data_IF_111898874125
#
_entry.id   IF_111898874125
#
_cell.length_a   1.000
_cell.length_b   1.000
_cell.length_c   1.000
_cell.angle_alpha   90.00
_cell.angle_beta   90.00
_cell.angle_gamma   90.00
#
_symmetry.space_group_name_H-M   'P 1'
#
loop_
_entity.id
_entity.type
_entity.pdbx_description
1 polymer ?
#
# COMPACT_ATOMS: atom_id res chain seq x y z
N UNK A 1 17.65 -13.68 3.60
CA UNK A 1 16.95 -14.75 3.48
C UNK A 1 15.61 -14.46 2.31
N UNK A 2 15.06 -13.35 2.01
CA UNK A 2 13.88 -13.51 1.05
C UNK A 2 14.64 -12.89 -0.12
N UNK A 3 16.02 -13.24 -0.57
CA UNK A 3 16.69 -13.24 -1.76
C UNK A 3 16.36 -13.41 -3.39
N UNK A 4 16.23 -14.26 -3.11
CA UNK A 4 15.03 -14.35 -4.71
C UNK A 4 14.24 -15.80 -4.78
N UNK A 5 13.42 -16.06 -5.77
CA UNK A 5 12.81 -17.14 -6.50
C UNK A 5 12.87 -17.26 -7.71
N UNK A 6 13.26 -18.63 -7.91
CA UNK A 6 13.06 -19.05 -9.21
C UNK A 6 14.04 -18.43 -10.22
N UNK A 7 15.05 -17.62 -9.17
CA UNK A 7 16.05 -17.05 -9.84
C UNK A 7 16.20 -15.40 -9.89
N UNK A 8 14.73 -15.11 -9.58
CA UNK A 8 14.27 -13.55 -9.57
C UNK A 8 14.10 -12.88 -8.16
N UNK A 9 14.67 -11.85 -8.22
CA UNK A 9 14.73 -10.99 -7.22
C UNK A 9 12.97 -11.00 -6.39
N UNK A 10 13.30 -11.23 -4.97
CA UNK A 10 11.36 -11.40 -4.40
C UNK A 10 11.17 -10.20 -4.35
N UNK A 11 11.64 -8.86 -4.01
CA UNK A 11 11.18 -7.50 -4.14
C UNK A 11 10.21 -7.29 -5.30
N UNK A 12 10.92 -7.73 -6.65
CA UNK A 12 10.19 -7.68 -8.09
C UNK A 12 8.53 -7.81 -8.20
N UNK A 13 8.64 -9.62 -7.23
CA UNK A 13 7.36 -10.40 -7.13
C UNK A 13 6.20 -9.89 -6.26
N UNK A 14 6.91 -9.38 -5.15
CA UNK A 14 6.00 -9.10 -4.03
C UNK A 14 4.91 -7.85 -4.15
N UNK A 15 6.31 -6.81 -5.17
CA UNK A 15 5.88 -5.68 -5.01
C UNK A 15 4.61 -5.36 -6.18
N UNK A 16 4.12 -6.84 -6.97
CA UNK A 16 3.73 -6.61 -8.21
C UNK A 16 1.67 -7.18 -7.00
N UNK A 17 1.98 -7.58 -5.95
CA UNK A 17 0.82 -8.00 -5.05
C UNK A 17 0.78 -6.92 -4.26
N UNK A 18 1.79 -5.75 -3.70
CA UNK A 18 1.07 -4.49 -2.87
C UNK A 18 0.28 -3.88 -4.21
N UNK A 19 0.67 -3.52 -5.10
CA UNK A 19 0.19 -2.68 -5.94
C UNK A 19 -1.34 -2.85 -6.26
N UNK A 20 -1.57 -4.32 -6.67
CA UNK A 20 -2.68 -4.94 -6.46
C UNK A 20 -4.34 -4.58 -5.43
N UNK A 21 -3.36 -5.22 -4.21
CA UNK A 21 -3.53 -5.26 -3.16
C UNK A 21 -4.02 -3.60 -2.14
N UNK A 22 -3.47 -3.17 -2.02
CA UNK A 22 -3.53 -1.67 -1.77
C UNK A 22 -4.20 -1.05 -2.29
N UNK A 23 -4.83 -0.75 -3.78
CA UNK A 23 -6.12 0.08 -4.50
C UNK A 23 -7.80 -1.20 -4.16
N UNK A 24 -6.90 -2.75 -3.98
CA UNK A 24 -8.13 -3.35 -3.04
C UNK A 24 -8.87 -2.97 -2.21
N UNK A 25 -7.78 -3.08 -0.86
CA UNK A 25 -8.33 -2.23 0.26
C UNK A 25 -8.93 -1.33 -0.03
N UNK A 26 -8.73 0.10 -0.27
CA UNK A 26 -9.21 1.18 -0.65
C UNK A 26 -10.67 1.00 -1.15
N UNK A 27 -10.80 0.10 -1.95
CA UNK A 27 -11.66 0.19 -2.90
C UNK A 27 -12.80 -0.92 -1.70
N UNK A 28 -12.63 -1.42 -0.94
CA UNK A 28 -13.25 -2.22 -0.08
C UNK A 28 -13.57 -1.21 1.48
N UNK A 29 -12.81 -0.56 1.31
CA UNK A 29 -13.24 0.85 2.44
C UNK A 29 -14.31 1.63 2.34
N UNK A 30 -14.38 1.87 0.66
CA UNK A 30 -15.70 2.94 -0.03
C UNK A 30 -16.78 2.05 0.47
N UNK A 31 -16.85 0.64 -0.48
CA UNK A 31 -17.91 -0.75 -0.55
C UNK A 31 -18.01 -0.56 1.43
N UNK A 32 -17.22 -0.73 2.08
CA UNK A 32 -17.53 -1.00 3.51
C UNK A 32 -18.30 0.73 3.65
N UNK A 33 -17.59 2.35 3.59
CA UNK A 33 -18.56 3.29 4.05
C UNK A 33 -20.28 3.11 3.90
N UNK A 34 -20.37 2.22 2.63
CA UNK A 34 -21.59 2.36 1.85
C UNK A 34 -22.75 1.23 3.33
N UNK A 35 -23.78 2.04 3.20
CA UNK A 35 -24.66 1.31 4.75
C UNK A 35 -25.09 -0.10 4.20
N UNK A 36 -25.76 -0.13 3.01
CA UNK A 36 -25.74 -1.41 2.13
C UNK A 36 -24.79 -2.47 1.97
N UNK A 37 -23.45 -2.00 1.78
CA UNK A 37 -22.93 -3.34 1.47
C UNK A 37 -21.60 -3.55 2.84
N UNK A 38 -21.83 -2.20 3.77
CA UNK A 38 -20.73 -2.64 5.02
C UNK A 38 -20.54 -3.87 5.56
N UNK A 39 -22.16 -4.81 5.80
CA UNK A 39 -22.02 -6.33 6.37
C UNK A 39 -21.52 -6.65 5.93
N UNK A 40 -21.13 -7.19 4.37
CA UNK A 40 -20.97 -8.09 3.51
C UNK A 40 -19.68 -7.49 2.88
N UNK A 41 -18.96 -5.99 3.13
CA UNK A 41 -17.38 -5.64 3.03
C UNK A 41 -16.65 -5.64 4.28
N UNK A 42 -17.13 -5.94 5.11
CA UNK A 42 -16.57 -5.84 6.49
C UNK A 42 -14.85 -7.29 6.72
N UNK A 43 -15.93 -7.88 6.42
CA UNK A 43 -14.66 -9.05 6.46
C UNK A 43 -13.65 -9.16 5.17
N UNK A 44 -14.17 -9.42 3.77
CA UNK A 44 -13.23 -8.79 3.12
C UNK A 44 -12.05 -7.61 3.08
N UNK A 45 -12.62 -6.58 3.95
CA UNK A 45 -11.66 -5.57 3.91
C UNK A 45 -10.96 -5.62 5.36
N UNK A 46 -11.19 -6.67 5.95
CA UNK A 46 -10.17 -6.94 7.47
C UNK A 46 -9.10 -7.79 7.00
N UNK A 47 -9.22 -8.86 6.10
CA UNK A 47 -8.52 -10.04 5.56
C UNK A 47 -7.51 -9.23 4.45
N UNK A 48 -7.90 -8.47 3.66
CA UNK A 48 -7.77 -7.93 2.93
C UNK A 48 -6.63 -6.85 3.55
N UNK A 49 -7.11 -6.23 4.46
CA UNK A 49 -5.64 -5.18 4.74
C UNK A 49 -4.71 -5.45 6.02
N UNK A 50 -5.20 -6.76 6.39
CA UNK A 50 -3.98 -7.77 6.96
C UNK A 50 -3.19 -8.19 6.08
N UNK A 51 -3.38 -8.93 5.14
CA UNK A 51 -3.04 -8.84 3.75
C UNK A 51 -2.00 -8.34 3.06
N UNK A 52 -2.37 -7.31 3.29
CA UNK A 52 -1.70 -5.77 2.37
C UNK A 52 -0.95 -5.71 3.68
N UNK A 53 -1.12 -5.40 4.64
CA UNK A 53 0.43 -5.42 5.85
C UNK A 53 1.39 -6.23 5.66
N UNK A 54 1.35 -7.46 5.62
CA UNK A 54 1.93 -8.34 5.42
C UNK A 54 3.14 -8.12 4.12
N UNK A 55 2.65 -8.04 2.58
CA UNK A 55 2.97 -7.74 1.86
C UNK A 55 3.63 -6.79 1.48
N UNK A 56 3.46 -5.75 2.12
CA UNK A 56 4.07 -4.07 2.46
C UNK A 56 5.65 -4.30 3.11
N UNK A 57 5.26 -5.25 4.29
CA UNK A 57 6.42 -5.84 5.41
C UNK A 57 7.24 -6.73 4.56
N UNK A 58 6.79 -7.43 3.43
CA UNK A 58 7.77 -8.39 3.07
C UNK A 58 8.48 -7.93 1.72
N UNK A 59 7.81 -7.01 1.47
CA UNK A 59 8.27 -5.96 0.17
C UNK A 59 9.23 -4.71 0.48
N UNK A 60 8.87 -4.16 1.64
CA UNK A 60 10.27 -3.34 1.95
C UNK A 60 11.32 -4.09 2.32
N UNK A 61 11.22 -5.49 3.05
CA UNK A 61 12.74 -6.17 3.85
C UNK A 61 13.08 -6.87 2.39
N UNK A 62 12.21 -7.36 1.63
CA UNK A 62 13.24 -7.92 0.80
C UNK A 62 13.81 -6.31 -0.48
N UNK A 63 13.39 -5.28 -0.34
CA UNK A 63 14.01 -4.24 -1.07
C UNK A 63 15.07 -3.50 -0.38
N UNK A 64 15.17 -4.03 0.60
CA UNK A 64 16.49 -3.27 1.24
C UNK A 64 17.72 -4.93 1.00
N UNK A 65 17.22 -5.83 1.17
CA UNK A 65 18.11 -7.05 0.74
C UNK A 65 18.82 -6.72 -0.51
N UNK A 66 17.61 -6.36 -1.43
CA UNK A 66 17.80 -6.33 -3.10
C UNK A 66 18.74 -5.57 -3.08
N UNK A 67 18.68 -3.89 -2.26
CA UNK A 67 19.71 -2.76 -2.50
C UNK A 67 21.13 -3.34 -1.89
N UNK A 68 21.12 -3.89 -0.93
CA UNK A 68 22.46 -4.43 -0.27
C UNK A 68 23.43 -5.34 -1.23
N UNK A 69 22.03 -6.56 -1.82
CA UNK A 69 23.11 -7.34 -2.62
C UNK A 69 23.76 -6.88 -4.20
N UNK A 70 23.21 -5.84 -4.84
CA UNK A 70 23.61 -4.50 -5.53
C UNK A 70 24.77 -3.43 -4.92
N UNK A 71 24.59 -3.52 -4.37
CA UNK A 71 25.75 -2.87 -3.27
C UNK A 71 25.47 -1.31 -3.76
N UNK A 72 24.35 -0.76 -3.60
CA UNK A 72 23.55 0.60 -4.17
C UNK A 72 24.65 2.08 -2.89
N UNK A 73 24.81 2.38 -3.10
CA UNK A 73 25.33 3.96 -2.06
C UNK A 73 24.83 5.13 -2.83
N UNK A 74 24.28 5.77 -1.81
CA UNK A 74 23.94 7.08 -1.77
C UNK A 74 25.23 8.51 -2.56
N UNK A 75 24.95 8.89 -3.03
CA UNK A 75 25.84 10.19 -3.48
C UNK A 75 26.03 10.12 -5.29
N UNK A 76 25.12 9.45 -5.77
CA UNK A 76 24.99 9.57 -7.23
C UNK A 76 23.54 9.19 -7.33
N UNK A 77 23.18 9.60 -8.78
CA UNK A 77 21.31 9.42 -8.91
C UNK A 77 20.35 8.71 -9.06
N UNK A 78 21.23 7.36 -8.63
CA UNK A 78 20.21 5.94 -8.77
C UNK A 78 20.16 5.60 -7.44
N UNK A 79 21.80 5.77 -6.16
CA UNK A 79 21.53 6.00 -4.85
C UNK A 79 20.34 7.02 -3.79
N UNK A 80 20.53 8.06 -4.78
CA UNK A 80 19.83 8.90 -4.05
C UNK A 80 18.00 8.82 -4.37
N UNK A 81 17.46 8.45 -5.27
CA UNK A 81 16.23 8.17 -5.79
C UNK A 81 16.00 6.70 -5.03
N UNK A 82 16.76 5.84 -5.06
CA UNK A 82 16.63 4.56 -4.02
C UNK A 82 16.70 4.70 -2.46
N UNK A 83 17.01 5.79 -1.41
CA UNK A 83 16.79 6.31 -0.75
C UNK A 83 16.07 6.94 -0.04
N UNK A 84 15.31 7.77 -1.26
CA UNK A 84 13.62 8.77 -1.05
C UNK A 84 12.98 7.36 -1.37
N UNK A 85 13.04 6.13 -2.42
CA UNK A 85 12.03 5.57 -2.61
C UNK A 85 12.21 4.58 -1.34
N UNK A 86 12.97 4.46 -0.44
CA UNK A 86 13.11 3.45 0.95
C UNK A 86 11.99 4.65 2.23
N UNK A 87 12.46 5.80 2.07
CA UNK A 87 11.59 6.66 2.68
C UNK A 87 10.27 6.62 2.62
N UNK A 88 10.08 7.02 1.43
CA UNK A 88 8.37 6.52 1.01
C UNK A 88 7.85 5.30 0.92
N UNK A 89 8.92 4.14 1.14
CA UNK A 89 8.03 3.05 1.59
C UNK A 89 8.26 2.70 2.57
N UNK A 90 8.62 3.41 3.94
CA UNK A 90 8.64 3.17 5.18
C UNK A 90 7.63 4.22 5.76
N UNK A 91 7.21 5.24 5.00
CA UNK A 91 5.75 5.95 5.40
C UNK A 91 4.82 5.21 4.94
N UNK A 92 4.79 4.65 3.78
CA UNK A 92 3.83 3.83 2.72
C UNK A 92 2.96 2.42 4.43
N UNK A 93 4.47 2.17 4.73
CA UNK A 93 3.95 0.85 5.92
C UNK A 93 3.67 1.40 7.05
N UNK A 94 3.37 2.37 7.80
CA UNK A 94 2.92 3.21 8.83
C UNK A 94 1.50 3.27 8.31
N UNK A 95 1.46 4.17 7.02
CA UNK A 95 0.08 4.28 6.77
C UNK A 95 -0.69 2.70 6.22
N UNK A 96 -0.25 1.77 6.08
CA UNK A 96 -1.09 0.40 6.02
C UNK A 96 -0.91 -0.33 7.82
N UNK A 97 -0.52 -0.01 7.73
CA UNK A 97 -0.31 -0.24 9.82
C UNK A 97 -1.47 0.47 10.30
N UNK A 98 -1.53 1.59 10.30
CA UNK A 98 -2.45 2.20 10.66
C UNK A 98 -4.72 2.51 9.70
N UNK A 99 -4.41 2.03 8.79
CA UNK A 99 -5.59 1.74 7.96
C UNK A 99 -5.68 0.04 8.37
N UNK A 100 -5.05 -0.91 8.35
CA UNK A 100 -5.29 -2.01 8.91
C UNK A 100 -6.02 -1.99 10.57
N UNK A 101 -5.31 -1.28 11.33
CA UNK A 101 -5.91 -1.22 12.73
C UNK A 101 -7.36 -1.13 12.52
N UNK A 102 -7.60 0.21 11.81
CA UNK A 102 -8.80 0.92 11.57
C UNK A 102 -9.53 0.19 10.49
N UNK A 103 -9.27 -0.87 9.86
CA UNK A 103 -10.44 -1.48 9.33
C UNK A 103 -10.33 -2.58 10.17
N UNK A 104 -9.87 -3.50 10.52
CA UNK A 104 -10.00 -4.54 11.79
C UNK A 104 -10.87 -4.09 12.71
N UNK A 105 -10.56 -3.05 13.10
CA UNK A 105 -11.33 -2.15 14.53
C UNK A 105 -13.29 -2.22 13.74
N UNK A 106 -12.93 -1.54 12.67
CA UNK A 106 -14.43 -0.96 12.11
C UNK A 106 -15.19 -2.32 11.80
N UNK A 107 -14.31 -3.26 11.49
CA UNK A 107 -15.12 -4.85 11.34
C UNK A 107 -15.42 -5.24 12.06
N UNK A 108 -15.09 -5.13 13.73
CA UNK A 108 -15.37 -6.02 14.67
C UNK A 108 -16.28 -5.08 15.48
N UNK A 109 -16.47 -3.54 15.19
CA UNK A 109 -17.27 -2.99 16.05
C UNK A 109 -18.60 -3.12 14.73
N UNK A 110 -18.78 -3.20 13.89
CA UNK A 110 -19.85 -3.52 13.06
C UNK A 110 -20.42 -4.99 13.22
N UNK A 111 -19.70 -5.85 13.82
CA UNK A 111 -20.11 -7.57 13.75
C UNK A 111 -20.80 -7.22 15.25
N UNK A 112 -20.16 -6.56 16.58
CA UNK A 112 -21.04 -6.31 17.72
C UNK A 112 -22.29 -5.68 17.90
N UNK A 113 -22.35 -4.65 17.07
CA UNK A 113 -23.42 -3.93 16.51
C UNK A 113 -24.85 -4.60 16.04
N UNK A 114 -23.85 -5.00 15.58
CA UNK A 114 -25.50 -6.50 14.72
C UNK A 114 -26.03 -7.54 15.48
N UNK A 115 -25.15 -7.50 16.94
CA UNK A 115 -25.62 -8.68 17.95
C UNK A 115 -26.40 -7.87 18.94
N UNK A 116 -26.25 -6.42 19.03
CA UNK A 116 -26.78 -5.56 20.13
C UNK A 116 -27.55 -4.50 19.87
N UNK A 117 -28.86 -4.32 20.41
CA UNK A 117 -30.28 -3.37 20.19
C UNK A 117 -29.50 -1.82 19.99
N UNK A 118 -28.46 -1.71 20.22
CA UNK A 118 -28.53 -0.43 20.46
C UNK A 118 -27.87 0.51 19.42
N UNK A 119 -28.21 1.88 19.04
CA UNK A 119 -28.03 2.30 17.92
C UNK A 119 -26.61 2.81 18.43
N UNK A 120 -25.30 2.94 17.63
CA UNK A 120 -23.95 3.14 17.94
C UNK A 120 -23.90 4.75 18.11
N UNK A 121 -23.08 5.66 18.72
CA UNK A 121 -22.70 6.68 18.37
C UNK A 121 -22.47 7.28 16.92
N UNK A 122 -23.26 8.27 16.65
CA UNK A 122 -23.00 9.04 15.17
C UNK A 122 -21.23 8.70 14.89
N UNK A 123 -20.27 9.22 15.91
CA UNK A 123 -19.21 9.22 15.76
C UNK A 123 -18.31 8.01 15.49
N UNK A 124 -19.05 6.71 15.56
CA UNK A 124 -18.76 4.93 15.09
C UNK A 124 -19.52 5.08 14.36
N UNK A 125 -20.34 5.35 13.61
CA UNK A 125 -21.00 5.13 12.65
C UNK A 125 -21.01 5.67 11.31
N UNK A 126 -20.30 6.96 11.43
CA UNK A 126 -19.91 7.62 10.28
C UNK A 126 -18.38 8.23 10.29
N UNK A 127 -17.85 8.22 11.78
CA UNK A 127 -16.65 8.84 11.57
C UNK A 127 -15.75 7.34 11.34
N UNK A 128 -15.86 6.10 11.72
CA UNK A 128 -14.80 5.15 11.50
C UNK A 128 -14.74 4.85 9.58
N UNK A 129 -16.12 4.69 9.11
CA UNK A 129 -15.91 4.70 7.62
C UNK A 129 -14.95 5.99 6.98
N UNK A 130 -15.48 7.33 7.11
CA UNK A 130 -14.88 8.54 6.82
C UNK A 130 -13.35 8.12 6.85
N UNK A 131 -12.86 7.95 8.19
CA UNK A 131 -11.56 7.47 8.53
C UNK A 131 -10.70 6.40 7.74
N UNK A 132 -11.60 5.15 7.66
CA UNK A 132 -10.91 4.54 6.50
C UNK A 132 -11.12 4.83 4.89
N UNK A 133 -11.69 5.85 4.45
CA UNK A 133 -11.91 5.83 3.07
C UNK A 133 -11.09 6.99 2.93
N UNK A 134 -10.29 8.13 3.97
CA UNK A 134 -9.38 8.92 3.64
C UNK A 134 -8.33 8.29 3.94
N UNK A 135 -7.82 7.73 4.35
CA UNK A 135 -6.74 7.01 4.88
C UNK A 135 -6.83 5.91 3.68
N UNK A 136 -7.86 5.29 3.07
CA UNK A 136 -7.49 4.19 1.80
C UNK A 136 -7.36 5.30 0.75
N UNK A 137 -7.43 6.48 0.50
CA UNK A 137 -6.91 7.00 -0.71
C UNK A 137 -5.63 8.06 -0.89
N UNK A 138 -4.85 8.44 0.56
CA UNK A 138 -4.09 8.98 1.14
C UNK A 138 -3.26 7.37 1.09
N UNK A 139 -3.45 6.40 1.38
CA UNK A 139 -2.53 5.33 0.62
C UNK A 139 -1.82 4.88 -0.76
N UNK A 140 -3.46 4.49 -1.23
CA UNK A 140 -3.57 4.89 -2.82
C UNK A 140 -2.30 5.92 -3.53
N UNK A 141 -2.71 7.07 -3.14
CA UNK A 141 -1.69 8.44 -3.66
C UNK A 141 0.02 7.87 -3.23
N UNK A 142 0.23 6.74 -2.45
CA UNK A 142 1.43 6.91 -1.41
C UNK A 142 2.26 5.90 -2.42
N UNK A 143 1.00 4.46 -2.93
CA UNK A 143 1.29 3.49 -3.56
C UNK A 143 2.02 4.20 -5.23
N UNK A 144 1.17 5.22 -5.47
CA UNK A 144 1.72 5.84 -6.53
C UNK A 144 3.67 6.44 -6.23
N UNK A 145 3.56 7.24 -5.30
CA UNK A 145 4.31 7.92 -5.42
C UNK A 145 5.88 6.57 -5.29
N UNK A 146 5.44 6.22 -4.94
CA UNK A 146 6.52 4.91 -4.73
C UNK A 146 6.50 4.39 -5.58
N UNK A 147 5.95 3.75 -6.29
CA UNK A 147 5.82 3.69 -7.81
C UNK A 147 6.88 4.40 -8.68
N UNK A 148 6.17 5.57 -8.61
CA UNK A 148 7.32 6.48 -9.15
C UNK A 148 8.72 6.94 -9.79
N UNK A 149 9.22 6.69 -7.91
CA UNK A 149 10.12 6.81 -7.93
C UNK A 149 11.25 6.02 -8.23
N UNK A 150 10.57 4.85 -7.38
CA UNK A 150 11.45 3.40 -7.63
C UNK A 150 11.07 2.97 -9.41
N UNK A 151 10.38 3.25 -10.14
CA UNK A 151 10.65 3.05 -11.63
C UNK A 151 11.41 4.30 -12.39
N UNK A 152 11.93 5.31 -11.19
CA UNK A 152 12.78 6.22 -12.37
C UNK A 152 14.19 5.92 -11.85
N UNK A 153 14.20 5.34 -10.72
CA UNK A 153 15.77 4.86 -10.34
C UNK A 153 15.70 3.65 -11.66
N UNK A 154 14.94 2.93 -11.77
CA UNK A 154 15.53 1.87 -12.67
C UNK A 154 15.57 2.51 -14.60
N UNK A 155 14.75 3.30 -14.56
CA UNK A 155 14.67 3.62 -16.23
C UNK A 155 15.41 4.85 -16.72
N UNK A 156 15.43 6.20 -15.53
CA UNK A 156 15.36 7.29 -16.10
C UNK A 156 16.17 8.38 -14.54
N UNK A 157 17.29 7.84 -13.71
CA UNK A 157 18.35 8.05 -12.90
C UNK A 157 18.54 9.29 -13.09
N UNK A 158 18.97 9.87 -14.32
CA UNK A 158 19.56 10.87 -14.46
C UNK A 158 18.12 12.28 -14.75
N UNK A 159 17.41 11.66 -14.95
CA UNK A 159 16.01 12.55 -15.74
C UNK A 159 16.28 12.57 -17.08
N UNK A 160 17.12 12.48 -17.87
CA UNK A 160 17.22 13.03 -19.10
C UNK A 160 16.70 11.74 -20.06
N UNK A 161 16.42 11.04 -20.00
CA UNK A 161 15.92 9.70 -21.35
C UNK A 161 14.58 10.74 -21.57
N UNK A 162 14.24 10.97 -22.93
CA UNK A 162 12.38 11.01 -23.40
C UNK A 162 12.30 9.84 -23.79
N UNK A 163 11.14 8.91 -23.20
CA UNK A 163 10.42 7.94 -24.11
C UNK A 163 9.39 8.37 -24.41
N UNK A 164 9.08 9.95 -25.09
CA UNK A 164 8.49 10.25 -26.07
C UNK A 164 8.44 10.02 -27.45
N UNK A 165 7.97 8.81 -28.02
CA UNK A 165 8.54 8.28 -29.69
C UNK A 165 8.07 9.79 -30.32
N UNK A 166 9.14 10.58 -30.51
CA UNK A 166 8.93 11.68 -31.65
C UNK A 166 7.54 10.72 -33.20
N UNK A 167 6.69 10.60 -32.82
CA UNK A 167 5.79 10.08 -34.37
C UNK A 167 6.00 10.90 -35.10
N UNK A 168 7.14 10.74 -35.98
CA UNK A 168 7.20 11.82 -37.12
C UNK A 168 8.16 12.07 -37.49
N UNK A 169 9.55 11.58 -37.89
CA UNK A 169 10.27 11.95 -39.03
C UNK A 169 10.70 10.85 -39.92
#
# INVERSE_FOLDING_TARGET
MFDTVGGLPLHALVLHVVVIVLPLATLLALLFAYPRTRNWARWPLAVVAVGALGATFVTKESGEELEQALGIRAGNPVGDLIQEHEQLANQLLILVAVFTVNAVASSLVVSRLNVAPRRPPVAIEVGLPVLLVIAGLVMAFWVYRVGDIGSRAVWNPEGNVNYSTSAGQ
#
